data_IF_626251609099
#
_entry.id   IF_626251609099
#
_cell.length_a   1.000
_cell.length_b   1.000
_cell.length_c   1.000
_cell.angle_alpha   90.00
_cell.angle_beta   90.00
_cell.angle_gamma   90.00
#
_symmetry.space_group_name_H-M   'P 1'
#
loop_
_entity.id
_entity.type
_entity.pdbx_description
1 polymer ?
#
# COMPACT_ATOMS: atom_id res chain seq x y z
N UNK A 1 -11.49 2.00 3.82
CA UNK A 1 -10.06 1.47 4.25
C UNK A 1 -9.19 2.27 4.72
N UNK A 2 -8.53 1.39 6.53
CA UNK A 2 -7.66 2.09 7.27
C UNK A 2 -6.05 2.07 6.95
N UNK A 3 -5.34 3.15 6.86
CA UNK A 3 -4.07 3.20 6.31
C UNK A 3 -3.51 3.91 7.43
N UNK A 4 -2.08 2.63 7.75
CA UNK A 4 -1.39 2.83 9.00
C UNK A 4 0.22 2.25 8.64
N UNK A 5 0.62 3.11 8.68
CA UNK A 5 2.33 3.23 8.81
C UNK A 5 3.21 3.20 10.18
N UNK A 6 3.99 2.23 10.32
CA UNK A 6 4.65 2.32 11.89
C UNK A 6 5.96 2.78 11.42
N UNK A 7 6.37 3.28 12.68
CA UNK A 7 8.12 3.88 12.76
C UNK A 7 9.37 2.47 12.38
N UNK A 8 8.78 1.13 12.66
CA UNK A 8 9.53 0.10 12.26
C UNK A 8 9.73 -0.06 10.53
N UNK A 9 8.71 0.84 9.77
CA UNK A 9 8.49 0.80 8.50
C UNK A 9 7.93 -0.56 7.66
N UNK A 10 6.56 -0.70 8.89
CA UNK A 10 5.58 -1.31 8.42
C UNK A 10 4.25 -0.75 7.91
N UNK A 11 4.00 -0.97 6.87
CA UNK A 11 3.06 -0.18 6.25
C UNK A 11 1.59 -1.22 6.17
N UNK A 12 0.25 -0.93 6.93
CA UNK A 12 -0.67 -2.23 6.88
C UNK A 12 -1.73 -1.47 6.16
N UNK A 13 -2.84 -2.10 5.50
CA UNK A 13 -4.22 -1.78 4.65
C UNK A 13 -5.15 -2.33 5.33
N UNK A 14 -5.90 -2.13 6.04
CA UNK A 14 -7.23 -2.39 6.80
C UNK A 14 -8.44 -2.06 5.69
N UNK A 15 -9.21 -3.36 6.28
CA UNK A 15 -10.98 -3.15 4.93
C UNK A 15 -11.57 -3.69 6.30
N UNK A 16 -11.90 -3.55 7.10
CA UNK A 16 -12.38 -4.33 8.40
C UNK A 16 -14.05 -4.18 7.80
N UNK A 17 -14.84 -5.70 7.99
CA UNK A 17 -15.91 -5.82 7.74
C UNK A 17 -16.55 -6.79 9.47
N UNK A 18 -17.30 -5.73 10.06
CA UNK A 18 -17.33 -5.97 11.43
C UNK A 18 -18.97 -6.30 11.06
N UNK A 19 -19.39 -7.51 11.62
CA UNK A 19 -20.79 -8.19 11.47
C UNK A 19 -21.05 -7.19 13.16
N UNK A 20 -22.68 -7.39 12.89
CA UNK A 20 -23.53 -7.41 14.26
C UNK A 20 -24.17 -8.86 14.57
N UNK A 21 -23.81 -8.76 15.51
CA UNK A 21 -23.97 -9.92 16.23
C UNK A 21 -25.31 -10.37 17.58
N UNK A 22 -25.72 -11.09 18.29
CA UNK A 22 -26.62 -11.42 19.36
C UNK A 22 -25.80 -10.55 20.66
N UNK A 23 -24.35 -11.28 20.16
CA UNK A 23 -23.28 -10.86 21.67
C UNK A 23 -22.91 -9.55 21.38
N UNK A 24 -22.80 -8.80 19.92
CA UNK A 24 -22.47 -7.48 20.17
C UNK A 24 -21.54 -7.29 18.43
N UNK A 25 -20.49 -6.75 18.18
CA UNK A 25 -20.05 -6.57 17.01
C UNK A 25 -18.93 -8.10 16.69
N UNK A 26 -18.64 -8.48 15.69
CA UNK A 26 -17.69 -9.53 15.60
C UNK A 26 -16.45 -9.09 15.59
N UNK A 27 -15.36 -9.60 16.28
CA UNK A 27 -14.39 -8.88 16.48
C UNK A 27 -13.24 -9.37 15.32
N UNK A 28 -12.27 -9.02 14.90
CA UNK A 28 -11.04 -8.54 14.21
C UNK A 28 -11.03 -9.90 13.19
N UNK A 29 -10.75 -10.19 12.16
CA UNK A 29 -10.38 -10.87 11.44
C UNK A 29 -8.84 -10.67 10.46
N UNK A 30 -8.05 -12.28 10.64
CA UNK A 30 -6.87 -11.88 9.52
C UNK A 30 -7.21 -11.30 8.08
N UNK A 31 -8.29 -11.54 7.60
CA UNK A 31 -8.83 -11.04 6.10
C UNK A 31 -9.17 -9.58 6.17
N UNK A 32 -9.25 -9.13 7.34
CA UNK A 32 -9.49 -7.36 7.67
C UNK A 32 -8.35 -7.16 7.27
N UNK A 33 -6.75 -7.32 6.93
CA UNK A 33 -5.96 -7.04 6.60
C UNK A 33 -5.32 -7.52 5.33
N UNK A 34 -5.39 -6.00 4.06
CA UNK A 34 -5.57 -6.62 2.57
C UNK A 34 -3.79 -6.62 2.34
N UNK A 35 -3.63 -5.65 2.82
CA UNK A 35 -2.23 -5.29 2.53
C UNK A 35 -0.97 -5.05 3.97
N UNK A 36 -0.15 -5.75 3.91
CA UNK A 36 1.22 -5.75 4.64
C UNK A 36 2.27 -5.74 4.00
N UNK A 37 3.08 -4.62 3.99
CA UNK A 37 4.16 -4.31 3.41
C UNK A 37 5.04 -3.72 4.19
N UNK A 38 6.53 -4.05 4.27
CA UNK A 38 7.52 -3.80 4.71
C UNK A 38 8.44 -3.21 4.22
N UNK A 39 9.01 -1.70 4.45
CA UNK A 39 9.96 -1.23 4.02
C UNK A 39 11.20 -0.89 4.72
N UNK A 40 12.32 -0.88 4.53
CA UNK A 40 13.55 -0.69 4.87
C UNK A 40 13.81 0.60 5.75
N UNK A 41 12.77 1.30 5.94
CA UNK A 41 12.66 2.98 6.62
C UNK A 41 11.69 2.93 7.14
N UNK A 42 11.46 4.11 8.50
CA UNK A 42 10.35 4.58 9.34
C UNK A 42 9.74 5.10 8.34
N UNK A 43 8.19 5.09 8.40
CA UNK A 43 6.45 5.20 7.88
C UNK A 43 6.54 6.95 9.03
N UNK A 44 7.20 8.25 8.95
CA UNK A 44 6.38 9.58 9.77
C UNK A 44 5.07 9.61 9.57
N UNK A 45 4.57 9.86 8.30
CA UNK A 45 3.17 10.02 7.71
C UNK A 45 2.58 9.25 6.44
N UNK A 46 1.48 9.01 6.48
CA UNK A 46 0.95 8.33 5.36
C UNK A 46 -0.57 8.87 4.88
N UNK A 47 -0.44 9.83 3.79
CA UNK A 47 -1.47 10.15 3.34
C UNK A 47 -2.24 10.29 1.87
N UNK A 48 -3.49 10.29 1.42
CA UNK A 48 -4.03 9.72 0.22
C UNK A 48 -4.46 10.99 -0.18
N UNK A 49 -4.23 10.50 -1.49
CA UNK A 49 -4.76 12.21 -2.73
C UNK A 49 -4.51 12.18 -4.28
N UNK A 50 -4.68 12.90 -4.56
CA UNK A 50 -4.07 12.95 -6.26
C UNK A 50 -2.39 13.48 -6.34
N UNK A 51 -1.72 12.98 -6.18
CA UNK A 51 -0.25 13.15 -6.29
C UNK A 51 0.47 13.01 -7.61
N UNK A 52 -0.01 13.02 -8.53
CA UNK A 52 0.20 13.25 -9.83
C UNK A 52 -0.72 13.79 -10.55
N UNK A 53 0.28 14.37 -11.74
CA UNK A 53 -0.71 14.92 -12.91
C UNK A 53 -1.06 13.91 -13.67
N UNK A 54 -0.84 12.60 -13.91
CA UNK A 54 -1.08 11.60 -14.87
C UNK A 54 -2.40 10.80 -14.71
N UNK A 55 -2.73 11.05 -13.72
CA UNK A 55 -3.78 10.41 -13.29
C UNK A 55 -4.84 10.74 -12.25
N UNK A 56 -6.07 10.79 -11.79
CA UNK A 56 -7.21 11.35 -11.44
C UNK A 56 -7.33 10.59 -10.32
N UNK A 57 -7.01 9.42 -10.33
CA UNK A 57 -6.98 8.38 -9.07
C UNK A 57 -6.32 8.97 -8.00
N UNK A 58 -7.00 8.40 -6.98
CA UNK A 58 -6.16 8.64 -5.24
C UNK A 58 -4.87 7.47 -5.26
N UNK A 59 -3.66 8.37 -4.83
CA UNK A 59 -2.50 7.79 -4.73
C UNK A 59 -2.19 7.48 -3.22
N UNK A 60 -1.34 6.71 -2.82
CA UNK A 60 -1.06 6.83 -1.21
C UNK A 60 0.87 7.58 -1.43
N UNK A 61 0.80 8.54 -0.61
CA UNK A 61 2.13 9.01 -0.20
C UNK A 61 2.43 8.52 0.91
N UNK A 62 3.55 8.34 1.21
CA UNK A 62 4.55 7.74 2.27
C UNK A 62 5.30 8.31 2.18
N UNK A 63 5.69 9.37 3.82
CA UNK A 63 6.77 10.23 4.22
C UNK A 63 8.21 9.56 4.81
N UNK A 64 9.17 9.12 4.72
CA UNK A 64 10.03 8.39 5.70
C UNK A 64 11.01 9.34 5.51
N UNK A 65 12.08 9.27 6.55
CA UNK A 65 12.87 10.66 7.06
C UNK A 65 13.54 11.17 6.07
N UNK A 66 14.07 10.68 5.04
CA UNK A 66 14.80 10.89 3.83
C UNK A 66 14.16 11.04 2.11
N UNK A 67 12.79 10.66 2.68
CA UNK A 67 12.40 10.32 0.85
C UNK A 67 10.75 10.40 1.16
N UNK A 68 10.17 10.72 0.10
CA UNK A 68 8.53 11.03 -0.35
C UNK A 68 8.57 10.04 -1.39
N UNK A 69 7.48 9.11 -1.21
CA UNK A 69 7.19 7.94 -2.48
C UNK A 69 5.40 7.81 -2.61
N UNK A 70 5.47 7.82 -3.52
CA UNK A 70 4.08 7.44 -3.85
C UNK A 70 3.43 6.27 -4.88
N UNK A 71 2.69 5.82 -3.90
CA UNK A 71 1.80 4.40 -4.77
C UNK A 71 0.84 4.82 -5.00
N UNK A 72 0.63 3.25 -6.37
CA UNK A 72 -0.93 3.84 -6.56
C UNK A 72 -1.04 2.29 -5.52
N UNK A 73 -2.25 2.28 -5.34
CA UNK A 73 -2.85 0.91 -4.47
C UNK A 73 -3.62 0.29 -5.41
N UNK A 74 -3.90 -0.83 -6.20
CA UNK A 74 -5.22 -1.68 -7.53
C UNK A 74 -5.08 -3.08 -6.35
N UNK A 75 -6.27 -3.08 -6.33
CA UNK A 75 -6.85 -4.29 -5.25
C UNK A 75 -6.29 -4.31 -3.67
N UNK A 76 -5.63 -5.72 -4.03
CA UNK A 76 -4.99 -5.78 -2.22
C UNK A 76 -3.46 -5.91 -2.35
N UNK A 77 -2.65 -4.89 -3.53
CA UNK A 77 -1.54 -5.02 -3.78
C UNK A 77 -1.52 -3.54 -4.32
N UNK A 78 -0.13 -2.84 -4.03
CA UNK A 78 0.69 -1.86 -3.70
C UNK A 78 1.81 -1.88 -4.89
N UNK A 79 1.76 -0.92 -5.86
CA UNK A 79 2.49 -0.60 -6.94
C UNK A 79 3.44 0.51 -6.84
N UNK A 80 4.79 0.27 -6.92
CA UNK A 80 5.67 1.36 -6.74
C UNK A 80 6.16 1.51 -8.27
N UNK A 81 5.96 3.03 -8.42
CA UNK A 81 5.99 4.10 -9.16
C UNK A 81 7.62 4.55 -9.13
N UNK A 82 8.50 4.80 -9.73
CA UNK A 82 9.78 5.08 -9.88
C UNK A 82 10.00 6.46 -10.27
N UNK A 83 9.60 7.30 -9.38
CA UNK A 83 9.50 8.96 -9.98
C UNK A 83 10.96 9.62 -10.20
N UNK A 84 11.97 8.84 -10.02
CA UNK A 84 13.35 9.07 -10.27
C UNK A 84 13.71 8.75 -11.62
N UNK A 85 12.92 7.65 -12.71
CA UNK A 85 12.96 8.12 -13.90
C UNK A 85 12.54 9.17 -14.69
N UNK A 86 13.21 9.88 -14.55
CA UNK A 86 13.24 11.39 -15.34
C UNK A 86 13.83 10.96 -16.83
N UNK A 87 13.96 10.04 -17.50
CA UNK A 87 14.87 9.17 -18.82
C UNK A 87 14.49 7.39 -18.88
N UNK A 88 13.33 7.06 -18.64
CA UNK A 88 13.49 5.57 -19.30
C UNK A 88 11.93 5.50 -18.75
N UNK A 89 11.27 5.82 -20.07
CA UNK A 89 10.07 4.54 -20.16
C UNK A 89 9.80 3.50 -20.81
N UNK A 90 10.50 2.74 -19.88
CA UNK A 90 9.76 1.17 -19.40
C UNK A 90 8.55 0.94 -19.45
N UNK A 91 8.02 0.49 -21.01
CA UNK A 91 6.56 -0.04 -21.34
C UNK A 91 6.55 -1.54 -20.55
N UNK A 92 6.02 -2.00 -19.51
CA UNK A 92 5.95 -3.27 -19.26
C UNK A 92 5.24 -4.23 -20.28
N UNK A 93 5.99 -4.69 -20.79
CA UNK A 93 5.15 -5.97 -22.06
C UNK A 93 6.63 -6.59 -22.40
N UNK A 94 6.97 -7.05 -21.05
CA UNK A 94 7.96 -8.42 -21.22
C UNK A 94 8.46 -9.17 -20.04
N UNK A 95 7.66 -10.39 -19.42
CA UNK A 95 7.51 -11.18 -18.31
C UNK A 95 9.27 -11.09 -17.30
N UNK A 96 9.29 -10.73 -16.63
CA UNK A 96 9.95 -10.73 -15.51
C UNK A 96 9.91 -11.59 -14.04
N UNK A 97 9.38 -13.09 -14.28
CA UNK A 97 9.78 -13.37 -13.31
C UNK A 97 9.35 -12.95 -11.64
N UNK A 98 7.92 -13.16 -11.76
CA UNK A 98 7.54 -12.59 -10.27
C UNK A 98 8.23 -13.59 -9.33
N UNK A 99 8.49 -14.07 -8.26
CA UNK A 99 8.92 -15.19 -7.30
C UNK A 99 7.26 -14.97 -6.81
N UNK A 100 6.82 -15.57 -6.88
CA UNK A 100 5.09 -16.15 -6.23
C UNK A 100 5.82 -16.62 -5.04
N UNK A 101 5.57 -16.04 -3.89
CA UNK A 101 5.73 -15.88 -2.30
C UNK A 101 4.41 -16.59 -2.25
N UNK A 102 3.88 -17.63 -2.01
CA UNK A 102 2.80 -18.10 -1.94
C UNK A 102 3.08 -18.45 0.22
N UNK A 103 2.11 -17.49 0.34
CA UNK A 103 2.30 -18.02 2.33
C UNK A 103 1.04 -19.27 2.51
N UNK A 104 1.96 -19.79 2.83
CA UNK A 104 1.17 -21.54 3.93
C UNK A 104 0.30 -20.89 4.57
#
# INVERSE_FOLDING_TARGET
KIIIGSFHGILRIYNPHPKKTESGWSGFKTEDVIVEQAFQQPILQVEVGKFSSVTESNQLAVLHPRKLAVYSIKGEAILFYNINAANDVEIPGEETNIPSITAR
#
